data_IF_508098220904
#
_entry.id   IF_508098220904
#
_cell.length_a   1.000
_cell.length_b   1.000
_cell.length_c   1.000
_cell.angle_alpha   90.00
_cell.angle_beta   90.00
_cell.angle_gamma   90.00
#
_symmetry.space_group_name_H-M   'P 1'
#
loop_
_entity.id
_entity.type
_entity.pdbx_description
1 polymer ?
#
# COMPACT_ATOMS: atom_id res chain seq x y z
N UNK A 1 -15.36 1.90 17.86
CA UNK A 1 -16.42 2.43 16.40
C UNK A 1 -16.05 3.38 15.69
N UNK A 2 -15.26 2.52 14.99
CA UNK A 2 -14.55 3.30 13.69
C UNK A 2 -14.54 2.96 12.33
N UNK A 3 -16.08 2.29 11.99
CA UNK A 3 -16.59 1.65 10.75
C UNK A 3 -17.12 2.52 10.10
N UNK A 4 -17.91 4.04 10.15
CA UNK A 4 -18.56 4.35 9.41
C UNK A 4 -18.02 5.33 8.27
N UNK A 5 -16.51 5.40 8.41
CA UNK A 5 -15.37 6.56 7.23
C UNK A 5 -15.58 5.62 6.39
N UNK A 6 -14.55 4.38 6.45
CA UNK A 6 -14.14 3.56 5.14
C UNK A 6 -14.69 3.55 4.10
N UNK A 7 -15.94 2.76 5.02
CA UNK A 7 -17.03 2.12 3.46
C UNK A 7 -17.78 3.23 3.33
N UNK A 8 -18.08 4.42 3.63
CA UNK A 8 -18.98 5.68 3.43
C UNK A 8 -18.12 6.11 2.04
N UNK A 9 -16.60 6.12 2.32
CA UNK A 9 -15.70 6.72 1.24
C UNK A 9 -15.76 5.31 0.31
N UNK A 10 -15.49 4.43 0.34
CA UNK A 10 -15.85 3.26 -0.57
C UNK A 10 -17.11 3.23 -1.35
N UNK A 11 -18.11 3.39 -0.64
CA UNK A 11 -19.30 3.53 -1.25
C UNK A 11 -19.20 4.87 -2.36
N UNK A 12 -19.31 5.71 -1.80
CA UNK A 12 -18.76 7.25 -2.42
C UNK A 12 -18.35 6.95 -3.68
N UNK A 13 -16.65 6.23 -4.11
CA UNK A 13 -16.16 5.83 -4.83
C UNK A 13 -16.32 4.64 -5.84
N UNK A 14 -17.69 4.12 -5.46
CA UNK A 14 -18.28 3.10 -6.31
C UNK A 14 -17.47 1.58 -5.77
N UNK A 15 -16.47 1.52 -5.05
CA UNK A 15 -15.27 0.71 -4.72
C UNK A 15 -15.90 -0.37 -3.57
N UNK A 16 -15.45 -1.52 -3.62
CA UNK A 16 -15.71 -2.39 -2.49
C UNK A 16 -14.29 -2.68 -1.76
N UNK A 17 -14.38 -3.27 -0.82
CA UNK A 17 -13.01 -3.27 0.31
C UNK A 17 -12.07 -4.16 -0.39
N UNK A 18 -12.59 -5.20 -1.49
CA UNK A 18 -11.65 -6.11 -2.13
C UNK A 18 -11.24 -5.80 -3.20
N UNK A 19 -12.24 -4.88 -3.73
CA UNK A 19 -11.41 -4.40 -4.96
C UNK A 19 -9.95 -3.43 -4.57
N UNK A 20 -10.39 -2.26 -3.69
CA UNK A 20 -9.18 -1.71 -3.14
C UNK A 20 -7.77 -2.64 -2.72
N UNK A 21 -8.49 -3.42 -1.83
CA UNK A 21 -7.42 -4.35 -1.40
C UNK A 21 -6.31 -5.15 -2.59
N UNK A 22 -6.97 -5.39 -3.56
CA UNK A 22 -6.54 -6.39 -5.03
C UNK A 22 -5.61 -5.18 -5.43
N UNK A 23 -6.55 -3.69 -5.81
CA UNK A 23 -5.54 -3.07 -6.07
C UNK A 23 -4.35 -2.54 -5.31
N UNK A 24 -4.32 -2.21 -3.86
CA UNK A 24 -3.09 -2.11 -3.07
C UNK A 24 -1.92 -3.02 -3.19
N UNK A 25 -2.72 -4.48 -3.13
CA UNK A 25 -1.70 -5.76 -3.27
C UNK A 25 -0.99 -5.77 -4.67
N UNK A 26 -1.48 -5.02 -5.88
CA UNK A 26 -0.81 -5.05 -6.93
C UNK A 26 0.32 -3.99 -6.79
N UNK A 27 0.25 -3.33 -6.03
CA UNK A 27 0.47 -1.76 -6.14
C UNK A 27 1.93 -2.38 -5.54
N UNK A 28 2.13 -3.30 -3.65
CA UNK A 28 2.87 -3.44 -3.06
C UNK A 28 3.91 -4.67 -4.13
N UNK A 29 3.26 -5.63 -4.66
CA UNK A 29 3.88 -6.84 -5.38
C UNK A 29 4.94 -6.02 -6.40
N UNK A 30 4.34 -5.03 -6.72
CA UNK A 30 4.87 -4.34 -8.03
C UNK A 30 6.29 -3.56 -7.58
N UNK A 31 6.43 -2.69 -6.14
CA UNK A 31 7.26 -2.01 -5.30
C UNK A 31 8.38 -3.13 -4.74
N UNK A 32 8.11 -4.01 -4.55
CA UNK A 32 9.02 -5.25 -3.72
C UNK A 32 9.32 -6.57 -4.71
N UNK A 33 8.54 -6.40 -6.81
CA UNK A 33 9.49 -6.75 -7.75
C UNK A 33 10.65 -5.56 -8.09
N UNK A 34 10.07 -4.49 -7.65
CA UNK A 34 11.24 -3.79 -8.52
C UNK A 34 12.22 -3.36 -6.93
N UNK A 35 12.50 -3.70 -5.78
CA UNK A 35 13.24 -3.46 -5.01
C UNK A 35 14.49 -4.70 -4.99
N UNK A 36 14.01 -6.01 -5.04
CA UNK A 36 14.34 -7.11 -5.59
C UNK A 36 14.92 -7.03 -6.78
N UNK A 37 14.71 -6.52 -8.41
CA UNK A 37 15.21 -6.46 -9.70
C UNK A 37 16.05 -5.88 -9.44
N UNK A 38 15.89 -4.43 -8.73
CA UNK A 38 16.46 -3.00 -8.80
C UNK A 38 17.22 -2.83 -7.09
N UNK A 39 17.68 -3.61 -6.81
CA UNK A 39 18.37 -3.81 -5.02
C UNK A 39 19.21 -2.09 -5.20
N UNK A 40 20.47 -1.53 -6.15
CA UNK A 40 21.42 -0.38 -5.90
C UNK A 40 20.54 0.81 -6.25
N UNK A 41 18.98 0.48 -7.13
CA UNK A 41 18.65 1.87 -7.38
C UNK A 41 17.54 2.26 -6.36
N UNK A 42 16.76 0.94 -5.73
CA UNK A 42 16.05 1.08 -4.79
C UNK A 42 16.95 1.38 -3.52
N UNK A 43 17.95 1.70 -2.96
CA UNK A 43 19.29 1.78 -1.88
C UNK A 43 19.23 3.40 -2.20
N UNK A 44 19.65 3.56 -3.16
CA UNK A 44 19.97 4.76 -4.05
C UNK A 44 18.71 5.73 -3.85
N UNK A 45 17.45 5.42 -3.93
CA UNK A 45 16.04 6.35 -3.57
C UNK A 45 15.99 6.78 -2.37
N UNK A 46 16.24 5.59 -1.43
CA UNK A 46 16.06 5.07 -0.28
C UNK A 46 16.48 6.08 0.73
N UNK A 47 18.24 5.79 0.19
CA UNK A 47 19.29 7.35 0.99
C UNK A 47 18.76 8.61 0.31
N UNK A 48 18.45 8.78 -0.53
CA UNK A 48 18.30 10.11 -1.18
C UNK A 48 16.36 11.01 -0.52
N UNK A 49 16.43 10.77 0.86
CA UNK A 49 14.94 11.28 1.53
C UNK A 49 15.13 12.34 1.78
N UNK A 50 13.95 13.47 1.08
CA UNK A 50 13.60 14.87 1.61
C UNK A 50 12.55 14.71 1.95
N UNK A 51 11.59 13.75 2.21
CA UNK A 51 10.33 13.51 3.14
C UNK A 51 9.92 12.16 3.63
N UNK A 52 9.33 11.30 2.74
CA UNK A 52 9.05 10.33 2.62
C UNK A 52 9.93 9.14 1.24
N UNK A 53 10.23 7.97 1.94
CA UNK A 53 11.30 6.94 0.95
C UNK A 53 9.81 5.67 0.58
N UNK A 54 10.82 5.45 -0.46
CA UNK A 54 10.03 4.14 -1.31
C UNK A 54 9.82 3.32 -0.40
N UNK A 55 11.00 2.52 0.49
CA UNK A 55 11.03 1.83 1.85
C UNK A 55 9.44 2.45 2.94
N UNK A 56 9.29 3.65 3.11
CA UNK A 56 8.33 4.22 3.87
C UNK A 56 7.13 3.94 3.18
N UNK A 57 6.67 3.61 1.72
CA UNK A 57 6.04 3.51 1.12
C UNK A 57 5.43 1.96 1.58
N UNK A 58 6.58 1.35 0.74
CA UNK A 58 5.69 -0.41 0.91
C UNK A 58 5.60 -0.39 2.19
N UNK A 59 6.17 -0.08 3.52
CA UNK A 59 5.60 -0.07 5.27
C UNK A 59 4.19 0.45 5.33
N UNK A 60 3.92 1.34 4.96
CA UNK A 60 2.58 2.05 4.65
C UNK A 60 1.65 1.04 4.00
N UNK A 61 1.83 0.54 2.79
CA UNK A 61 0.90 -0.36 1.70
C UNK A 61 0.85 -1.95 2.62
N UNK A 62 1.96 -2.63 3.36
CA UNK A 62 1.89 -3.23 4.10
C UNK A 62 0.74 -3.44 5.19
N UNK A 63 1.05 -2.35 5.81
CA UNK A 63 0.12 -2.09 7.04
C UNK A 63 -1.28 -1.97 6.60
N UNK A 64 -1.84 -1.33 5.99
CA UNK A 64 -2.63 -1.07 4.89
C UNK A 64 -3.32 -1.69 4.38
N UNK A 65 -2.39 -3.17 3.71
CA UNK A 65 -3.43 -4.38 3.78
C UNK A 65 -3.48 -5.20 4.79
N UNK A 66 -2.87 -5.16 5.76
CA UNK A 66 -3.28 -6.00 6.97
C UNK A 66 -4.65 -5.31 7.71
N UNK A 67 -4.74 -4.13 7.25
CA UNK A 67 -5.66 -3.27 8.22
C UNK A 67 -7.11 -3.74 6.84
N UNK A 68 -7.15 -4.27 5.51
CA UNK A 68 -7.91 -4.08 4.78
C UNK A 68 -7.97 -5.62 4.55
N UNK A 69 -7.25 -6.34 5.46
CA UNK A 69 -7.93 -8.17 5.14
C UNK A 69 -9.32 -8.18 5.69
N UNK A 70 -10.53 -8.82 4.79
CA UNK A 70 -11.53 -9.24 5.41
C UNK A 70 -11.19 -10.24 6.62
N UNK A 71 -12.35 -9.84 7.96
CA UNK A 71 -12.71 -10.74 9.10
C UNK A 71 -12.75 -11.87 8.86
N UNK A 72 -11.61 -13.05 8.76
CA UNK A 72 -12.40 -14.72 8.33
C UNK A 72 -13.36 -14.67 9.20
#
# INVERSE_FOLDING_TARGET
MSEPTLDKALYLDSRTRESVHEELERVFNSLVDFQEQNPRVYQSLCAHKRDLSLADAIQALAQTLEVLKPDE
#
